data_IF_594622446511
#
_entry.id   IF_594622446511
#
_cell.length_a   1.000
_cell.length_b   1.000
_cell.length_c   1.000
_cell.angle_alpha   90.00
_cell.angle_beta   90.00
_cell.angle_gamma   90.00
#
_symmetry.space_group_name_H-M   'P 1'
#
loop_
_entity.id
_entity.type
_entity.pdbx_description
1 polymer ?
#
# COMPACT_ATOMS: atom_id res chain seq x y z
N UNK A 1 -42.58 -6.80 38.49
CA UNK A 1 -41.32 -6.05 38.40
C UNK A 1 -40.18 -6.86 38.75
N UNK A 2 -39.64 -7.69 38.07
CA UNK A 2 -38.44 -8.61 37.88
C UNK A 2 -37.15 -8.32 38.24
N UNK A 3 -36.64 -9.37 38.98
CA UNK A 3 -35.53 -9.49 39.98
C UNK A 3 -34.11 -9.15 39.21
N UNK A 4 -33.38 -8.49 39.54
CA UNK A 4 -31.54 -8.01 39.25
C UNK A 4 -30.81 -8.55 40.18
N UNK A 5 -30.64 -10.01 40.09
CA UNK A 5 -29.67 -10.28 40.66
C UNK A 5 -28.60 -9.88 39.83
N UNK A 6 -27.61 -8.82 40.57
CA UNK A 6 -26.48 -8.77 40.26
C UNK A 6 -25.07 -9.80 40.82
N UNK A 7 -25.07 -10.64 39.57
CA UNK A 7 -23.29 -11.67 40.12
C UNK A 7 -22.52 -10.91 39.66
N UNK A 8 -21.37 -10.83 40.54
CA UNK A 8 -20.04 -10.58 40.28
C UNK A 8 -19.13 -11.68 38.96
N UNK A 9 -18.79 -11.31 38.10
CA UNK A 9 -18.37 -12.17 37.45
C UNK A 9 -17.00 -11.26 36.35
N UNK A 10 -15.42 -11.77 37.23
CA UNK A 10 -14.26 -11.12 36.51
C UNK A 10 -14.35 -11.42 35.14
N UNK A 11 -13.81 -10.28 34.94
CA UNK A 11 -13.45 -9.94 33.29
C UNK A 11 -12.12 -10.07 32.91
N UNK A 12 -11.65 -11.14 32.30
CA UNK A 12 -10.14 -11.59 32.54
C UNK A 12 -9.14 -10.37 31.18
N UNK A 13 -8.56 -9.38 31.27
CA UNK A 13 -7.59 -8.63 30.48
C UNK A 13 -6.85 -9.60 29.57
N UNK A 14 -7.55 -9.99 28.84
CA UNK A 14 -6.50 -10.53 27.33
C UNK A 14 -5.92 -9.98 26.67
N UNK A 15 -4.05 -9.83 27.07
CA UNK A 15 -3.68 -9.00 25.99
C UNK A 15 -3.74 -9.67 24.42
N UNK A 16 -4.39 -9.06 23.88
CA UNK A 16 -3.76 -9.57 22.16
C UNK A 16 -2.65 -8.39 21.88
N UNK A 17 -2.03 -9.65 21.60
CA UNK A 17 -0.64 -9.51 21.00
C UNK A 17 -1.12 -9.33 19.46
N UNK A 18 -1.35 -7.80 19.19
CA UNK A 18 -1.60 -7.79 17.89
C UNK A 18 -0.13 -8.32 16.65
N UNK A 19 -0.38 -9.39 15.86
CA UNK A 19 0.89 -9.84 15.35
C UNK A 19 0.59 -8.84 14.14
N UNK A 20 1.71 -7.83 13.85
CA UNK A 20 1.64 -6.55 12.53
C UNK A 20 2.48 -7.86 11.77
N UNK A 21 1.86 -8.64 10.81
CA UNK A 21 2.55 -8.96 9.93
C UNK A 21 2.70 -8.20 8.57
N UNK A 22 3.87 -7.55 8.08
CA UNK A 22 4.36 -6.87 7.19
C UNK A 22 4.14 -7.63 6.20
N UNK A 23 3.47 -7.17 4.49
CA UNK A 23 3.47 -7.60 3.76
C UNK A 23 4.90 -8.54 2.98
N UNK A 24 4.94 -9.38 3.09
CA UNK A 24 6.27 -10.36 2.26
C UNK A 24 6.61 -9.84 1.00
N UNK A 25 7.48 -10.07 0.12
CA UNK A 25 7.75 -9.76 -1.12
C UNK A 25 6.77 -10.99 -1.89
N UNK A 26 6.21 -11.03 -2.97
CA UNK A 26 5.04 -12.23 -3.70
C UNK A 26 3.76 -11.76 -3.04
N UNK A 27 3.59 -10.67 -2.85
CA UNK A 27 2.03 -10.39 -2.59
C UNK A 27 1.85 -9.00 -3.52
N UNK A 28 0.70 -8.81 -3.92
CA UNK A 28 0.32 -7.86 -4.45
C UNK A 28 -0.58 -6.72 -3.95
N UNK A 29 -0.34 -5.57 -4.23
CA UNK A 29 -1.31 -4.76 -3.77
C UNK A 29 -2.19 -3.67 -5.02
N UNK A 30 -3.54 -3.65 -4.65
CA UNK A 30 -4.62 -3.04 -5.30
C UNK A 30 -4.84 -1.64 -5.01
N UNK A 31 -4.73 -0.70 -5.92
CA UNK A 31 -5.31 0.66 -5.70
C UNK A 31 -6.62 0.39 -6.22
N UNK A 32 -7.88 1.01 -5.61
CA UNK A 32 -9.32 1.18 -6.29
C UNK A 32 -9.36 2.73 -5.97
N UNK A 33 -10.04 3.59 -6.71
CA UNK A 33 -10.69 4.34 -7.11
C UNK A 33 -10.36 5.60 -7.62
N UNK A 34 -9.79 4.86 -9.12
CA UNK A 34 -9.75 5.67 -10.00
C UNK A 34 -10.36 5.54 -10.92
N UNK A 35 -10.80 6.28 -11.65
CA UNK A 35 -11.95 6.23 -12.59
C UNK A 35 -11.53 5.44 -14.08
N UNK A 36 -9.98 5.09 -14.44
CA UNK A 36 -9.12 4.88 -15.51
C UNK A 36 -8.87 3.12 -15.04
N UNK A 37 -9.78 2.48 -13.94
CA UNK A 37 -9.44 1.19 -13.84
C UNK A 37 -8.22 1.58 -12.29
N UNK A 38 -8.66 0.20 -11.79
CA UNK A 38 -7.65 -0.58 -11.03
C UNK A 38 -5.93 -0.56 -10.89
N UNK A 39 -5.25 -0.67 -10.06
CA UNK A 39 -4.25 -0.25 -10.14
C UNK A 39 -3.15 -1.57 -9.48
N UNK A 40 -3.03 -2.44 -9.87
CA UNK A 40 -2.08 -3.80 -9.00
C UNK A 40 -0.69 -2.98 -9.48
N UNK A 41 0.00 -3.32 -7.86
CA UNK A 41 1.24 -2.94 -7.52
C UNK A 41 2.16 -4.46 -7.42
N UNK A 42 2.99 -4.93 -8.36
CA UNK A 42 3.51 -5.97 -8.23
C UNK A 42 4.72 -6.31 -7.35
N UNK A 43 4.54 -6.64 -5.84
CA UNK A 43 5.79 -6.42 -5.44
C UNK A 43 7.57 -7.81 -5.18
N UNK A 44 6.84 -8.69 -6.37
CA UNK A 44 8.10 -9.50 -6.62
C UNK A 44 8.62 -8.60 -8.05
N UNK A 45 8.08 -8.29 -8.89
CA UNK A 45 8.25 -7.60 -9.51
C UNK A 45 9.32 -6.50 -9.41
N UNK A 46 8.72 -5.55 -8.58
CA UNK A 46 9.15 -3.97 -8.39
C UNK A 46 10.21 -4.53 -7.37
N UNK A 47 10.59 -5.90 -6.62
CA UNK A 47 11.69 -6.27 -6.27
C UNK A 47 13.02 -6.67 -6.83
N UNK A 48 12.61 -7.14 -8.05
CA UNK A 48 14.08 -7.46 -8.72
C UNK A 48 14.20 -6.59 -9.61
N UNK A 49 13.60 -5.28 -9.85
CA UNK A 49 13.95 -3.89 -10.27
C UNK A 49 15.22 -3.04 -9.35
N UNK A 50 14.56 -3.31 -7.71
CA UNK A 50 15.09 -2.44 -6.73
C UNK A 50 16.58 -3.45 -6.39
N UNK A 51 17.63 -3.18 -5.47
CA UNK A 51 18.78 -3.54 -4.83
C UNK A 51 18.25 -3.79 -3.17
N UNK A 52 17.09 -2.68 -2.69
CA UNK A 52 16.98 -3.07 -1.60
C UNK A 52 15.58 -2.57 -1.00
N UNK A 53 14.81 -2.96 0.19
CA UNK A 53 13.81 -2.40 0.63
C UNK A 53 13.93 -1.11 0.65
N UNK A 54 14.74 -0.26 1.07
CA UNK A 54 14.66 1.34 1.75
C UNK A 54 14.89 2.22 -0.41
N UNK A 55 15.13 1.28 -1.05
CA UNK A 55 14.66 1.91 -2.30
C UNK A 55 13.22 2.90 -2.36
N UNK A 56 12.66 1.73 -2.07
CA UNK A 56 10.67 2.20 -2.13
C UNK A 56 10.30 2.89 -0.45
N UNK A 57 10.87 2.09 0.26
CA UNK A 57 10.25 2.54 2.02
C UNK A 57 11.16 3.31 2.61
N UNK A 58 11.33 5.03 2.38
CA UNK A 58 12.24 6.46 2.77
C UNK A 58 11.05 7.23 3.20
N UNK A 59 12.00 8.34 3.57
CA UNK A 59 10.99 9.68 3.94
C UNK A 59 10.87 10.63 2.17
N UNK A 60 9.27 10.63 2.42
CA UNK A 60 9.05 11.38 0.42
C UNK A 60 8.49 10.00 -0.34
N UNK A 61 8.83 9.03 -0.32
CA UNK A 61 8.25 7.62 -1.19
C UNK A 61 7.18 7.23 -0.35
N UNK A 62 7.68 5.97 0.24
CA UNK A 62 6.89 5.11 0.50
C UNK A 62 7.43 4.81 2.13
N UNK A 63 7.09 5.72 3.38
CA UNK A 63 8.09 5.83 4.32
C UNK A 63 7.61 3.98 5.34
N UNK A 64 6.09 3.85 5.00
CA UNK A 64 4.81 2.75 5.51
C UNK A 64 4.97 1.99 4.79
N UNK A 65 5.45 0.71 5.10
CA UNK A 65 5.06 -0.44 4.62
C UNK A 65 3.69 -0.75 4.96
N UNK A 66 2.86 -0.23 4.66
CA UNK A 66 1.08 0.11 4.92
C UNK A 66 0.53 0.58 3.98
N UNK A 67 -0.52 -0.01 3.07
CA UNK A 67 -1.20 0.80 2.38
C UNK A 67 -2.10 1.68 2.71
N UNK A 68 -2.38 3.03 2.21
CA UNK A 68 -3.01 4.09 2.67
C UNK A 68 -2.75 4.98 3.73
N UNK A 69 -1.17 4.98 3.52
CA UNK A 69 -0.59 5.97 4.59
C UNK A 69 -0.02 7.40 3.35
N UNK A 70 0.01 6.58 2.61
CA UNK A 70 0.50 8.07 1.58
C UNK A 70 -0.54 8.10 0.23
N UNK A 71 -0.95 9.36 0.08
CA UNK A 71 -1.82 9.29 -0.73
C UNK A 71 -1.32 9.58 -1.93
N UNK A 72 -1.82 8.73 -2.91
CA UNK A 72 -0.77 8.99 -4.48
C UNK A 72 -1.62 9.33 -5.18
N UNK A 73 -1.79 10.45 -6.10
CA UNK A 73 -1.65 10.87 -6.88
C UNK A 73 -1.60 10.89 -8.67
N UNK A 74 -2.03 11.29 -9.75
CA UNK A 74 -1.40 11.38 -10.97
C UNK A 74 -0.46 12.74 -10.55
N UNK A 75 -1.07 13.65 -10.43
CA UNK A 75 -0.15 15.24 -9.88
C UNK A 75 0.84 14.76 -9.59
N UNK A 76 1.64 14.40 -8.26
CA UNK A 76 2.48 13.70 -7.79
C UNK A 76 3.66 12.88 -8.87
N UNK A 77 2.63 12.44 -9.48
CA UNK A 77 3.23 10.84 -10.10
C UNK A 77 3.71 12.06 -11.12
N UNK A 78 3.22 12.30 -12.01
CA UNK A 78 3.88 13.68 -13.19
C UNK A 78 4.83 14.35 -12.45
N UNK A 79 4.95 14.66 -11.81
CA UNK A 79 5.70 15.62 -10.71
C UNK A 79 7.30 15.18 -10.27
N UNK A 80 6.99 13.43 -10.81
CA UNK A 80 8.33 12.95 -10.73
C UNK A 80 8.68 12.32 -9.12
N UNK A 81 7.43 11.97 -8.31
CA UNK A 81 7.38 11.60 -6.55
C UNK A 81 6.15 10.42 -6.91
N UNK A 82 6.43 9.86 -5.86
CA UNK A 82 5.67 8.43 -5.74
C UNK A 82 6.33 7.11 -6.90
N UNK A 83 5.44 7.00 -7.75
CA UNK A 83 5.82 5.84 -8.78
C UNK A 83 6.65 6.69 -9.84
N UNK A 84 6.33 7.91 -9.80
CA UNK A 84 6.73 8.84 -10.97
C UNK A 84 8.61 8.90 -10.92
N UNK A 85 9.17 9.15 -9.24
CA UNK A 85 10.66 8.43 -9.20
C UNK A 85 11.34 8.05 -9.89
N UNK A 86 10.71 6.60 -10.58
CA UNK A 86 11.31 5.34 -11.56
C UNK A 86 10.57 5.24 -12.28
N UNK A 87 8.93 5.67 -12.79
CA UNK A 87 8.57 5.74 -14.16
C UNK A 87 8.56 7.44 -14.50
N UNK A 88 9.54 7.52 -14.92
CA UNK A 88 10.45 8.57 -15.91
C UNK A 88 10.73 8.54 -17.08
N UNK A 89 10.55 7.57 -17.68
CA UNK A 89 11.10 7.04 -18.59
C UNK A 89 12.54 7.34 -18.85
N UNK A 90 13.01 7.18 -17.66
CA UNK A 90 14.83 7.04 -17.82
C UNK A 90 14.98 5.64 -16.55
N UNK A 91 14.66 5.46 -15.80
CA UNK A 91 14.44 4.27 -14.76
C UNK A 91 13.60 3.19 -15.06
N UNK A 92 12.49 3.69 -15.75
CA UNK A 92 11.42 2.55 -15.92
C UNK A 92 10.40 3.53 -16.84
N UNK A 93 9.21 2.90 -17.19
CA UNK A 93 8.63 3.16 -18.57
C UNK A 93 7.88 4.42 -17.76
N UNK A 94 7.58 5.58 -18.24
CA UNK A 94 7.18 6.84 -18.53
C UNK A 94 5.76 6.45 -18.27
N UNK A 95 5.61 7.42 -17.10
CA UNK A 95 4.15 7.08 -16.65
C UNK A 95 2.86 8.06 -17.22
N UNK A 96 3.34 9.22 -17.79
CA UNK A 96 2.74 9.67 -19.03
C UNK A 96 2.29 9.03 -19.70
N UNK A 97 1.57 9.26 -20.78
CA UNK A 97 1.02 8.35 -22.15
C UNK A 97 1.16 6.53 -21.86
N UNK A 98 0.84 5.95 -20.76
CA UNK A 98 1.19 4.69 -20.58
C UNK A 98 0.06 4.37 -19.26
N UNK A 99 -0.78 4.59 -19.77
CA UNK A 99 -1.86 4.85 -18.31
C UNK A 99 -2.23 3.08 -18.52
N UNK A 100 -2.02 2.54 -19.25
CA UNK A 100 -2.91 0.77 -19.52
C UNK A 100 -1.56 0.03 -18.72
N UNK A 101 -0.97 0.56 -18.99
CA UNK A 101 0.50 0.02 -17.95
C UNK A 101 -0.18 -0.91 -16.37
N UNK A 102 -0.60 0.95 -16.16
CA UNK A 102 -0.80 0.48 -14.11
C UNK A 102 -2.59 0.20 -13.97
N UNK A 103 -3.34 1.23 -15.04
CA UNK A 103 -4.87 1.35 -14.84
C UNK A 103 -5.20 0.20 -15.75
N UNK A 104 -5.64 -1.31 -15.21
CA UNK A 104 -6.22 -2.40 -15.92
C UNK A 104 -7.74 -2.26 -15.56
N UNK A 105 -8.65 -2.13 -16.55
CA UNK A 105 -10.29 -2.47 -16.42
C UNK A 105 -9.93 -3.96 -16.31
N UNK A 106 -10.87 -4.30 -15.66
CA UNK A 106 -11.09 -5.68 -15.15
C UNK A 106 -12.30 -5.69 -15.29
#
# INVERSE_FOLDING_TARGET
>A
MRNLIVVITATSLALFASTAFAVSSGKTLEFKGSETGVVTFDGAMHKEAVTSCKDCHKEGLFPKMKQGTVKITMEEIYAGKLCGVCHNGQKAFEAKGNCERCHVKK
#
